data_IF_990244157651
#
_entry.id   IF_990244157651
#
_cell.length_a   1.000
_cell.length_b   1.000
_cell.length_c   1.000
_cell.angle_alpha   90.00
_cell.angle_beta   90.00
_cell.angle_gamma   90.00
#
_symmetry.space_group_name_H-M   'P 1'
#
loop_
_entity.id
_entity.type
_entity.pdbx_description
1 polymer ?
#
# COMPACT_ATOMS: atom_id res chain seq x y z
N UNK A 1 4.17 -10.30 4.32
CA UNK A 1 3.67 -10.55 6.10
C UNK A 1 3.05 -8.71 6.47
N UNK A 2 3.35 -8.24 6.58
CA UNK A 2 2.76 -6.64 6.87
C UNK A 2 2.29 -6.37 5.92
N UNK A 3 1.59 -6.22 5.00
CA UNK A 3 0.36 -6.44 4.41
C UNK A 3 -0.63 -6.85 4.55
N UNK A 4 -0.31 -8.28 5.29
CA UNK A 4 -1.14 -9.64 5.50
C UNK A 4 -1.75 -9.22 6.92
N UNK A 5 -0.71 -8.92 7.80
CA UNK A 5 -1.33 -8.09 9.00
C UNK A 5 -1.97 -6.84 8.74
N UNK A 6 -1.31 -5.84 8.31
CA UNK A 6 -2.65 -4.79 7.88
C UNK A 6 -3.71 -5.17 7.89
N UNK A 7 -4.09 -5.93 6.51
CA UNK A 7 -5.04 -6.62 6.71
C UNK A 7 -6.43 -7.08 7.36
N UNK A 8 -5.35 -8.12 8.21
CA UNK A 8 -5.86 -9.11 9.41
C UNK A 8 -6.62 -7.46 10.48
N UNK A 9 -5.73 -6.90 10.67
CA UNK A 9 -6.19 -6.20 11.38
C UNK A 9 -7.28 -5.24 11.07
N UNK A 10 -7.70 -4.18 10.10
CA UNK A 10 -8.24 -3.71 9.65
C UNK A 10 -10.04 -4.52 9.17
N UNK A 11 -9.82 -6.05 9.25
CA UNK A 11 -10.65 -6.54 8.92
C UNK A 11 -11.55 -6.66 10.38
N UNK A 12 -10.49 -7.23 11.37
CA UNK A 12 -11.33 -7.28 13.00
C UNK A 12 -11.68 -6.62 13.29
N UNK A 13 -10.65 -5.50 13.56
CA UNK A 13 -10.99 -4.33 14.51
C UNK A 13 -11.79 -3.43 13.79
N UNK A 14 -11.90 -2.90 12.39
CA UNK A 14 -12.69 -1.67 11.54
C UNK A 14 -13.70 -2.45 10.93
N UNK A 15 -14.10 -3.73 10.86
CA UNK A 15 -14.77 -4.16 10.11
C UNK A 15 -14.30 -4.51 8.31
N UNK A 16 -13.27 -4.11 8.36
CA UNK A 16 -12.90 -3.32 7.00
C UNK A 16 -12.84 -4.83 5.69
N UNK A 17 -14.08 -4.82 5.07
CA UNK A 17 -14.05 -5.76 3.39
C UNK A 17 -12.44 -5.61 2.95
N UNK A 18 -11.89 -6.55 2.63
CA UNK A 18 -9.89 -6.58 1.45
C UNK A 18 -10.54 -6.77 0.63
N UNK A 19 -9.78 -5.91 -0.38
CA UNK A 19 -9.74 -6.05 -1.78
C UNK A 19 -8.42 -6.56 -1.88
N UNK A 20 -7.68 -7.24 -2.79
CA UNK A 20 -6.35 -7.39 -3.13
C UNK A 20 -6.34 -6.88 -4.37
N UNK A 21 -5.66 -5.91 -5.04
CA UNK A 21 -5.29 -5.18 -6.12
C UNK A 21 -4.06 -5.04 -6.74
N UNK A 22 -3.81 -5.85 -8.04
CA UNK A 22 -2.52 -5.99 -8.71
C UNK A 22 -2.42 -6.71 -10.17
N UNK A 23 -1.42 -6.53 -10.48
CA UNK A 23 -1.23 -6.95 -12.09
C UNK A 23 -0.84 -8.49 -11.98
N UNK A 24 -1.32 -9.45 -13.39
CA UNK A 24 -0.76 -10.37 -13.31
C UNK A 24 0.26 -11.13 -12.62
N UNK A 25 1.58 -10.10 -12.83
CA UNK A 25 3.10 -10.15 -12.15
C UNK A 25 3.34 -10.45 -10.47
N UNK A 26 2.18 -10.05 -9.83
CA UNK A 26 1.58 -9.37 -8.75
C UNK A 26 1.12 -11.17 -7.86
N UNK A 27 0.62 -11.83 -8.84
CA UNK A 27 0.15 -12.87 -8.01
C UNK A 27 1.15 -14.08 -7.51
N UNK A 28 2.16 -14.21 -7.58
CA UNK A 28 3.12 -14.81 -6.67
C UNK A 28 3.19 -13.83 -5.17
N UNK A 29 3.36 -12.77 -4.89
CA UNK A 29 2.93 -11.54 -3.89
C UNK A 29 1.64 -11.78 -3.11
N UNK A 30 0.73 -11.74 -4.48
CA UNK A 30 -0.51 -11.45 -3.98
C UNK A 30 -1.28 -13.68 -2.98
N UNK A 31 -0.61 -14.13 -3.48
CA UNK A 31 -0.84 -15.16 -2.56
C UNK A 31 0.19 -15.46 -1.50
N UNK A 32 1.25 -14.99 -1.48
CA UNK A 32 1.91 -14.68 -0.17
C UNK A 32 0.97 -13.89 0.39
N UNK A 33 0.39 -12.97 0.68
CA UNK A 33 -0.52 -11.92 1.17
C UNK A 33 -1.41 -13.12 1.53
N UNK A 34 -2.68 -13.58 0.92
CA UNK A 34 -3.79 -14.66 1.29
C UNK A 34 -2.85 -15.89 2.59
N UNK A 35 -1.77 -16.06 2.41
CA UNK A 35 -1.35 -17.33 2.58
C UNK A 35 -1.24 -16.88 4.28
N UNK A 36 -0.48 -15.24 4.27
CA UNK A 36 -0.16 -15.04 5.64
C UNK A 36 -2.07 -14.22 6.09
N UNK A 37 -2.36 -14.38 5.66
CA UNK A 37 -4.08 -13.48 6.27
C UNK A 37 -4.51 -14.67 7.61
N UNK A 38 -4.87 -13.85 8.13
CA UNK A 38 -5.70 -14.89 9.32
C UNK A 38 -6.86 -15.29 9.30
N UNK A 39 -6.82 -16.62 9.76
CA UNK A 39 -7.79 -17.47 8.83
C UNK A 39 -9.81 -17.07 9.02
N UNK A 40 -9.59 -16.13 9.15
CA UNK A 40 -11.02 -15.51 9.78
C UNK A 40 -11.67 -14.60 8.45
N UNK A 41 -9.82 -14.21 7.53
CA UNK A 41 -10.15 -13.34 6.68
C UNK A 41 -10.17 -13.79 5.07
N UNK A 42 -11.02 -13.03 4.70
CA UNK A 42 -11.87 -13.78 3.06
C UNK A 42 -11.27 -12.53 2.33
N UNK A 43 -10.70 -12.78 1.46
CA UNK A 43 -10.36 -10.94 0.85
C UNK A 43 -10.80 -11.33 -0.28
N UNK A 44 -11.27 -10.42 -1.33
CA UNK A 44 -11.88 -10.36 -2.66
C UNK A 44 -10.06 -9.75 -3.32
N UNK A 45 -9.93 -11.18 -4.39
CA UNK A 45 -8.85 -11.01 -4.84
C UNK A 45 -9.07 -10.58 -6.11
N UNK A 46 -8.70 -9.86 -6.81
CA UNK A 46 -8.56 -8.87 -8.49
C UNK A 46 -7.16 -9.34 -9.05
N UNK A 47 -6.23 -10.01 -8.07
CA UNK A 47 -4.71 -9.79 -9.02
C UNK A 47 -5.07 -10.60 -10.11
N UNK A 48 -4.47 -9.66 -10.88
CA UNK A 48 -4.47 -10.54 -12.45
C UNK A 48 -5.79 -10.56 -13.47
N UNK A 49 -6.92 -10.09 -12.69
CA UNK A 49 -8.04 -10.30 -13.24
C UNK A 49 -9.14 -9.10 -13.76
N UNK A 50 -8.28 -8.02 -13.44
CA UNK A 50 -9.08 -7.01 -14.10
C UNK A 50 -8.45 -5.97 -15.25
N UNK A 51 -8.54 -5.57 -15.40
CA UNK A 51 -8.25 -4.25 -16.77
C UNK A 51 -7.89 -3.19 -15.83
N UNK A 52 -6.76 -1.91 -16.82
CA UNK A 52 -6.82 -0.86 -15.92
C UNK A 52 -8.13 -0.23 -15.81
N UNK A 53 -9.35 -0.17 -16.58
CA UNK A 53 -10.25 0.51 -16.86
C UNK A 53 -10.90 0.42 -15.65
N UNK A 54 -11.37 -1.04 -15.57
CA UNK A 54 -11.95 -1.65 -14.41
C UNK A 54 -11.28 -1.36 -12.81
N UNK A 55 -10.01 -1.57 -12.68
CA UNK A 55 -8.89 -0.80 -11.81
C UNK A 55 -9.78 0.08 -11.54
N UNK A 56 -9.86 1.43 -12.10
CA UNK A 56 -9.98 2.25 -12.00
C UNK A 56 -11.82 2.80 -11.31
N UNK A 57 -12.63 1.62 -11.86
CA UNK A 57 -14.11 1.84 -11.56
C UNK A 57 -14.22 1.34 -10.22
N UNK A 58 -13.55 -0.35 -9.85
CA UNK A 58 -13.03 -0.71 -8.31
C UNK A 58 -12.22 0.47 -7.38
N UNK A 59 -11.33 1.18 -7.70
CA UNK A 59 -11.02 2.08 -6.98
C UNK A 59 -12.03 3.50 -6.47
N UNK A 60 -12.91 3.66 -7.28
CA UNK A 60 -13.83 4.97 -7.02
C UNK A 60 -15.05 4.28 -5.83
N UNK A 61 -15.12 2.83 -5.70
CA UNK A 61 -15.65 2.17 -4.96
C UNK A 61 -14.86 1.89 -3.37
N UNK A 62 -13.56 1.71 -3.55
CA UNK A 62 -13.02 1.79 -1.98
C UNK A 62 -13.28 2.95 -1.53
N UNK A 63 -13.48 2.57 -0.09
CA UNK A 63 -13.07 3.76 1.49
C UNK A 63 -11.81 4.14 1.16
N UNK A 64 -10.99 3.50 1.20
CA UNK A 64 -9.31 3.70 1.09
C UNK A 64 -8.67 2.75 0.07
N UNK A 65 -7.60 3.10 -0.79
CA UNK A 65 -6.60 2.31 -0.86
C UNK A 65 -5.00 2.40 -0.13
N UNK A 66 -4.54 1.15 0.40
CA UNK A 66 -3.29 1.37 0.84
C UNK A 66 -2.33 0.75 -0.19
N UNK A 67 -1.42 1.32 -0.50
CA UNK A 67 -0.57 0.86 -1.73
C UNK A 67 1.01 1.35 -1.32
N UNK A 68 1.99 1.19 -2.11
CA UNK A 68 3.06 1.93 -1.78
C UNK A 68 3.71 2.84 -3.31
N UNK A 69 4.05 3.79 -3.30
CA UNK A 69 4.41 4.29 -4.72
C UNK A 69 4.58 3.29 -5.83
N UNK A 70 2.93 3.79 -6.05
CA UNK A 70 2.70 3.08 -7.61
C UNK A 70 1.88 3.67 -8.23
N UNK A 71 1.61 3.01 -9.83
CA UNK A 71 0.57 3.94 -10.99
C UNK A 71 -0.86 3.66 -9.93
N UNK A 72 -1.35 3.20 -9.39
CA UNK A 72 -2.69 2.42 -8.77
C UNK A 72 -2.82 3.73 -7.96
N UNK A 73 -1.94 4.26 -6.92
CA UNK A 73 -1.30 5.21 -6.16
C UNK A 73 -2.15 6.89 -6.58
N UNK A 74 -1.92 6.73 -8.06
CA UNK A 74 -2.19 8.22 -8.93
C UNK A 74 -3.35 8.05 -9.33
N UNK A 75 -4.10 6.49 -9.81
CA UNK A 75 -5.28 6.22 -10.50
C UNK A 75 -6.08 6.09 -9.30
N UNK A 76 -5.72 6.55 -8.13
CA UNK A 76 -6.86 6.05 -6.70
C UNK A 76 -7.29 7.71 -6.34
N UNK A 77 -6.24 8.35 -6.32
CA UNK A 77 -6.26 9.95 -6.05
C UNK A 77 -7.12 10.67 -7.29
N UNK A 78 -6.58 10.36 -8.83
CA UNK A 78 -7.43 10.69 -9.77
C UNK A 78 -9.18 10.57 -9.63
N UNK A 79 -9.62 9.42 -9.25
CA UNK A 79 -10.70 9.33 -8.92
C UNK A 79 -11.67 9.19 -7.86
N UNK A 80 -10.52 10.33 -6.94
CA UNK A 80 -11.25 10.60 -5.53
C UNK A 80 -10.85 10.11 -4.27
N UNK A 81 -10.58 8.44 -4.41
CA UNK A 81 -10.32 7.83 -3.49
C UNK A 81 -9.54 7.78 -2.54
N UNK A 82 -9.25 8.24 -1.18
CA UNK A 82 -8.31 8.15 -0.11
C UNK A 82 -7.13 7.49 -0.03
N UNK A 83 -6.05 8.05 -0.36
CA UNK A 83 -4.99 6.93 -0.29
C UNK A 83 -3.86 7.08 0.58
N UNK A 84 -3.66 6.01 1.14
CA UNK A 84 -2.51 5.73 2.38
C UNK A 84 -0.83 5.14 1.89
N UNK A 85 -0.28 6.10 1.27
CA UNK A 85 0.73 5.57 0.70
C UNK A 85 2.06 5.49 1.58
N UNK A 86 2.80 4.03 0.83
CA UNK A 86 3.61 4.03 1.50
C UNK A 86 5.04 3.77 0.69
N UNK A 87 5.95 4.87 1.14
CA UNK A 87 7.00 5.31 0.28
C UNK A 87 8.51 5.13 1.02
N UNK A 88 9.53 4.29 0.37
CA UNK A 88 10.66 3.65 0.65
C UNK A 88 11.21 4.89 -0.08
N UNK A 89 12.49 4.64 -1.20
CA UNK A 89 13.27 5.10 -1.10
C UNK A 89 13.18 6.52 -2.13
N UNK A 90 11.77 6.73 -2.76
CA UNK A 90 11.37 8.14 -3.11
C UNK A 90 11.11 9.03 -2.54
N UNK A 91 11.18 9.89 -3.28
CA UNK A 91 10.75 11.48 -2.50
C UNK A 91 9.38 11.83 -2.66
N UNK A 92 8.38 11.60 -1.27
CA UNK A 92 7.21 12.29 -1.54
C UNK A 92 6.98 13.56 -1.45
N UNK A 93 7.65 14.59 -1.73
CA UNK A 93 6.96 15.83 -2.31
C UNK A 93 7.48 15.87 -3.65
N UNK A 94 8.38 14.75 -4.53
CA UNK A 94 7.71 14.76 -5.88
C UNK A 94 7.01 13.99 -6.17
N UNK A 95 6.63 12.73 -5.69
CA UNK A 95 5.86 11.55 -6.11
C UNK A 95 4.47 11.27 -5.47
N UNK A 96 4.40 12.27 -4.07
CA UNK A 96 3.15 12.17 -3.90
C UNK A 96 1.65 12.18 -4.63
N UNK A 97 0.67 11.12 -4.10
CA UNK A 97 -0.46 11.58 -5.24
C UNK A 97 -1.39 12.87 -4.86
N UNK A 98 -1.72 13.43 -6.13
CA UNK A 98 -2.46 15.27 -5.94
C UNK A 98 -3.56 15.07 -5.50
N UNK A 99 -3.73 14.79 -4.08
CA UNK A 99 -5.57 14.68 -3.14
C UNK A 99 -5.12 15.75 -1.50
N UNK A 100 -5.95 15.83 -1.13
CA UNK A 100 -5.75 16.04 0.03
C UNK A 100 -6.26 14.82 0.91
N UNK A 101 -6.92 14.03 0.51
CA UNK A 101 -7.28 12.78 1.06
C UNK A 101 -6.26 11.67 0.95
N UNK A 102 -4.93 12.38 1.24
CA UNK A 102 -4.00 11.09 1.46
C UNK A 102 -3.15 11.55 2.95
N UNK A 103 -2.37 10.56 3.04
CA UNK A 103 -1.60 10.18 4.12
C UNK A 103 -0.92 9.11 3.91
N UNK A 104 0.79 9.95 4.27
CA UNK A 104 2.38 9.60 3.44
C UNK A 104 3.06 8.81 4.98
N UNK A 105 3.21 7.21 4.48
CA UNK A 105 3.94 6.73 5.52
C UNK A 105 4.95 6.62 5.12
N UNK A 106 5.75 6.25 5.90
CA UNK A 106 7.61 5.97 5.82
C UNK A 106 8.19 5.71 7.10
N UNK A 107 9.34 4.92 6.90
CA UNK A 107 10.59 4.59 7.95
C UNK A 107 11.57 6.55 8.23
N UNK A 108 11.22 6.31 9.66
CA UNK A 108 12.06 7.49 9.73
C UNK A 108 13.86 6.98 9.81
N UNK A 109 14.49 7.30 8.49
CA UNK A 109 15.73 7.20 8.23
C UNK A 109 16.56 8.42 7.57
N UNK A 110 17.84 8.83 8.18
CA UNK A 110 18.65 9.54 7.70
C UNK A 110 18.55 9.53 6.58
N UNK A 111 18.93 8.36 5.63
CA UNK A 111 19.18 8.30 4.16
C UNK A 111 17.97 8.77 3.02
N UNK A 112 16.57 9.19 3.91
CA UNK A 112 15.48 9.23 2.72
C UNK A 112 15.52 10.35 2.83
N UNK A 113 14.88 11.00 1.69
CA UNK A 113 14.90 10.27 0.51
C UNK A 113 15.97 10.19 -0.40
N UNK A 114 16.84 8.91 -0.97
CA UNK A 114 17.79 8.57 -1.55
C UNK A 114 17.52 8.76 -3.06
N UNK A 115 15.92 8.70 -3.42
CA UNK A 115 16.03 8.39 -4.82
C UNK A 115 16.31 7.31 -5.71
N UNK A 116 17.00 6.19 -5.14
CA UNK A 116 17.61 5.05 -5.62
C UNK A 116 16.89 3.84 -5.87
N UNK A 117 15.95 3.53 -6.38
CA UNK A 117 15.28 2.69 -6.60
C UNK A 117 15.87 1.67 -7.76
N UNK A 118 16.33 1.93 -8.58
CA UNK A 118 17.07 0.75 -9.68
C UNK A 118 17.98 0.78 -8.71
N UNK A 119 19.20 1.19 -8.15
CA UNK A 119 20.45 1.06 -7.40
C UNK A 119 21.04 1.16 -6.41
N UNK A 120 19.88 0.32 -5.78
CA UNK A 120 20.29 0.92 -4.37
C UNK A 120 21.62 0.56 -3.76
N UNK A 121 21.90 1.88 -2.89
CA UNK A 121 23.34 1.80 -2.38
C UNK A 121 23.75 0.49 -1.72
N UNK A 122 25.21 0.01 -1.35
CA UNK A 122 25.67 -1.21 -1.06
C UNK A 122 24.93 -1.46 0.63
N UNK A 123 24.53 -0.74 1.22
CA UNK A 123 24.32 -0.40 2.39
C UNK A 123 22.44 -1.18 2.97
N UNK A 124 22.11 -1.20 1.64
CA UNK A 124 20.15 -1.52 0.88
C UNK A 124 20.96 -3.08 0.65
N UNK A 125 22.06 -3.84 0.71
CA UNK A 125 22.50 -5.01 -0.16
C UNK A 125 21.50 -6.48 0.84
N UNK A 126 20.30 -6.01 1.47
CA UNK A 126 19.57 -7.41 2.30
C UNK A 126 18.58 -7.27 1.15
N UNK A 127 18.77 -7.16 0.30
CA UNK A 127 17.68 -7.55 -0.24
C UNK A 127 16.00 -6.43 -0.70
N UNK A 128 15.77 -6.55 0.70
CA UNK A 128 14.72 -5.26 0.58
C UNK A 128 15.60 -3.98 1.16
N UNK A 129 15.04 -2.80 0.96
CA UNK A 129 15.58 -1.73 1.81
C UNK A 129 14.90 -1.53 2.73
N UNK A 130 15.63 -1.14 4.13
CA UNK A 130 15.72 -0.66 5.30
C UNK A 130 14.14 0.52 5.51
N UNK A 131 14.21 1.09 4.45
CA UNK A 131 13.17 2.36 4.17
C UNK A 131 11.99 1.32 4.34
N UNK A 132 11.56 0.69 3.65
CA UNK A 132 10.07 -0.54 3.21
C UNK A 132 10.46 -1.37 4.68
N UNK A 133 11.26 -2.16 5.44
CA UNK A 133 11.37 -3.17 6.20
C UNK A 133 11.17 -2.94 7.52
N UNK A 134 11.43 -1.11 7.36
CA UNK A 134 11.37 -0.12 9.34
C UNK A 134 10.18 0.10 8.96
N UNK A 135 9.22 0.23 8.07
CA UNK A 135 7.63 0.38 8.00
C UNK A 135 6.71 -0.37 8.67
N UNK A 136 6.27 0.42 10.13
CA UNK A 136 5.81 -0.64 10.95
C UNK A 136 3.96 -0.41 10.71
N UNK A 137 3.71 -2.08 10.76
CA UNK A 137 1.91 -1.89 10.85
C UNK A 137 0.72 -1.10 11.39
N UNK A 138 1.67 -0.49 12.81
CA UNK A 138 0.96 0.19 13.30
C UNK A 138 1.19 1.42 13.03
N UNK A 139 2.15 1.78 12.12
CA UNK A 139 2.12 3.32 11.88
C UNK A 139 0.93 3.24 10.48
N UNK A 140 0.82 2.15 9.67
CA UNK A 140 0.07 2.28 8.68
C UNK A 140 -1.49 2.38 9.42
N UNK A 141 -2.14 1.52 10.18
CA UNK A 141 -3.22 1.13 10.88
C UNK A 141 -3.60 2.78 11.08
N UNK A 142 -2.73 3.48 11.91
CA UNK A 142 -2.56 4.50 12.72
C UNK A 142 -3.12 5.96 11.26
N UNK A 143 -2.13 5.87 10.28
CA UNK A 143 -2.56 6.55 8.76
C UNK A 143 -4.16 6.28 8.37
N UNK A 144 -4.59 4.83 8.39
CA UNK A 144 -5.54 4.51 7.77
C UNK A 144 -7.23 4.99 8.63
N UNK A 145 -6.95 5.03 9.85
CA UNK A 145 -7.72 5.54 11.03
C UNK A 145 -7.79 7.02 10.56
N UNK A 146 -6.79 7.41 10.82
CA UNK A 146 -6.86 9.21 10.77
C UNK A 146 -7.52 9.49 9.23
N UNK A 147 -7.20 8.98 7.97
CA UNK A 147 -7.65 9.34 6.97
C UNK A 147 -9.50 8.91 6.77
N UNK A 148 -9.51 8.09 7.72
CA UNK A 148 -11.20 7.77 7.52
C UNK A 148 -12.03 8.46 8.61
N UNK A 149 -11.48 9.03 9.64
CA UNK A 149 -12.61 10.32 10.46
C UNK A 149 -12.68 11.23 10.23
N UNK A 150 -11.72 12.00 9.19
CA UNK A 150 -11.76 12.95 8.49
C UNK A 150 -13.16 12.98 7.03
#
# INVERSE_FOLDING_TARGET
ERFADTASILSHEDKATIVLLGSEADQSIGNAVVNNLSPSVHPINLIGHISLIELAGVLERLRLLVTGDTGPMHLAASVGTPVVSIFGPSDPVRYAPLTSQRQIVHADLWCRPCNQIRCPPARCNSGTPDCLEKVSVPKVIKAVRDLLRN
#
